data_IF_208763607302
#
_entry.id   IF_208763607302
#
_cell.length_a   1.000
_cell.length_b   1.000
_cell.length_c   1.000
_cell.angle_alpha   90.00
_cell.angle_beta   90.00
_cell.angle_gamma   90.00
#
_symmetry.space_group_name_H-M   'P 1'
#
loop_
_entity.id
_entity.type
_entity.pdbx_description
1 polymer ?
#
# COMPACT_ATOMS: atom_id res chain seq x y z
N UNK A 1 5.95 5.35 8.76
CA UNK A 1 7.22 5.42 7.27
C UNK A 1 6.23 4.28 6.55
N UNK A 2 5.41 4.08 5.28
CA UNK A 2 4.78 3.72 4.77
C UNK A 2 5.99 2.97 3.90
N UNK A 3 5.63 1.20 3.65
CA UNK A 3 6.27 0.69 2.56
C UNK A 3 6.13 0.41 1.37
N UNK A 4 7.25 0.73 0.40
CA UNK A 4 6.96 1.25 -1.06
C UNK A 4 5.82 0.33 -1.58
N UNK A 5 5.78 -0.71 -1.43
CA UNK A 5 4.64 -1.95 -1.41
C UNK A 5 3.46 -1.71 -1.86
N UNK A 6 3.12 -0.81 -0.51
CA UNK A 6 1.79 -0.03 -0.35
C UNK A 6 1.71 0.76 -1.48
N UNK A 7 2.08 1.94 -1.17
CA UNK A 7 2.18 2.83 -2.83
C UNK A 7 1.66 2.01 -3.58
N UNK A 8 2.59 1.37 -4.35
CA UNK A 8 2.35 0.77 -5.67
C UNK A 8 1.08 -0.26 -5.53
N UNK A 9 0.95 -0.69 -4.79
CA UNK A 9 -0.23 -1.45 -4.55
C UNK A 9 -1.92 -0.81 -4.66
N UNK A 10 -1.93 0.13 -4.10
CA UNK A 10 -2.96 1.08 -3.76
C UNK A 10 -3.34 2.06 -4.71
N UNK A 11 -2.22 2.55 -5.60
CA UNK A 11 -2.35 2.97 -6.74
C UNK A 11 -3.17 2.83 -7.92
N UNK A 12 -4.36 3.61 -8.02
CA UNK A 12 -5.68 2.92 -8.92
C UNK A 12 -6.37 2.17 -8.43
N UNK A 13 -6.90 1.92 -7.34
CA UNK A 13 -7.77 1.19 -6.56
C UNK A 13 -9.00 2.43 -6.59
N UNK A 14 -10.33 1.64 -6.41
CA UNK A 14 -11.55 2.06 -6.49
C UNK A 14 -12.07 1.93 -4.92
N UNK A 15 -12.95 3.22 -4.42
CA UNK A 15 -13.44 3.28 -3.03
C UNK A 15 -14.46 1.44 -3.14
N UNK A 16 -14.48 1.15 -2.06
CA UNK A 16 -14.72 0.08 -1.92
C UNK A 16 -14.40 -1.06 -2.39
N UNK A 17 -12.84 -0.77 -3.02
CA UNK A 17 -11.99 -2.29 -3.76
C UNK A 17 -11.65 -2.99 -2.44
N UNK A 18 -11.47 -4.01 -2.42
CA UNK A 18 -10.61 -5.05 -1.96
C UNK A 18 -9.26 -5.53 -2.91
N UNK A 19 -8.21 -5.74 -2.29
CA UNK A 19 -6.84 -6.38 -2.87
C UNK A 19 -6.22 -6.82 -1.94
N UNK A 20 -6.14 -8.09 -2.42
CA UNK A 20 -4.83 -8.96 -1.56
C UNK A 20 -3.27 -8.44 -2.08
N UNK A 21 -2.44 -7.91 -1.51
CA UNK A 21 -0.81 -7.22 -1.84
C UNK A 21 -0.07 -8.43 -1.49
N UNK A 22 0.45 -9.28 -2.33
CA UNK A 22 2.00 -9.81 -1.94
C UNK A 22 3.01 -9.26 -2.82
N UNK A 23 3.62 -8.65 -1.21
CA UNK A 23 4.55 -7.79 -1.86
C UNK A 23 6.46 -8.70 -1.07
N UNK A 24 7.01 -8.88 -1.79
CA UNK A 24 8.42 -8.95 -1.33
C UNK A 24 8.98 -8.15 -0.68
N UNK A 25 9.68 -8.96 0.27
CA UNK A 25 10.73 -8.21 1.22
C UNK A 25 11.77 -7.41 1.07
N UNK A 26 11.67 -6.64 -0.13
CA UNK A 26 12.59 -5.87 -0.91
C UNK A 26 11.90 -4.71 -1.08
N UNK A 27 10.27 -4.58 -1.10
CA UNK A 27 9.16 -3.94 -1.57
C UNK A 27 8.30 -3.50 -0.08
N UNK A 28 8.68 -4.48 0.86
CA UNK A 28 8.45 -4.13 2.60
C UNK A 28 9.47 -3.79 3.08
N UNK A 29 9.99 -4.58 4.48
CA UNK A 29 11.16 -4.37 5.27
C UNK A 29 12.47 -4.49 4.96
N UNK A 30 12.14 -5.21 4.05
CA UNK A 30 14.05 -5.27 3.85
C UNK A 30 15.13 -6.30 4.52
N UNK A 31 15.98 -6.07 4.87
CA UNK A 31 16.85 -6.54 6.12
C UNK A 31 16.60 -6.16 7.49
N UNK A 32 14.82 -5.54 7.52
CA UNK A 32 14.94 -5.25 9.17
C UNK A 32 13.82 -6.26 9.66
N UNK A 33 14.30 -6.28 10.83
CA UNK A 33 12.90 -6.72 11.66
C UNK A 33 12.30 -5.99 12.10
N UNK A 34 10.70 -5.82 12.13
CA UNK A 34 9.76 -5.04 12.68
C UNK A 34 8.67 -5.76 14.08
N UNK A 35 9.22 -5.35 14.65
CA UNK A 35 7.96 -6.22 16.07
C UNK A 35 8.18 -7.95 15.98
N UNK A 36 7.01 -8.63 15.49
CA UNK A 36 7.07 -9.78 15.24
C UNK A 36 7.55 -10.48 14.02
N UNK A 37 8.03 -9.17 12.88
CA UNK A 37 8.12 -9.77 11.78
C UNK A 37 9.57 -9.83 11.13
N UNK A 38 10.36 -10.92 10.84
CA UNK A 38 11.38 -11.12 11.05
C UNK A 38 12.53 -10.36 9.72
N UNK A 39 13.46 -9.97 9.60
CA UNK A 39 14.06 -9.92 8.88
C UNK A 39 13.78 -10.71 7.22
N UNK A 40 13.85 -9.83 5.75
CA UNK A 40 13.49 -10.53 4.69
C UNK A 40 12.14 -11.53 4.72
N UNK A 41 11.44 -11.00 5.44
CA UNK A 41 9.70 -11.40 5.01
C UNK A 41 9.15 -11.13 3.94
N UNK A 42 8.55 -12.16 3.42
CA UNK A 42 7.89 -11.65 1.88
C UNK A 42 6.18 -11.14 3.32
N UNK A 43 5.77 -10.22 2.69
CA UNK A 43 4.66 -10.05 3.73
C UNK A 43 2.97 -9.54 2.21
N UNK A 44 1.64 -10.35 3.05
CA UNK A 44 0.74 -10.63 2.22
C UNK A 44 -0.55 -9.70 3.02
N UNK A 45 -1.14 -8.58 2.15
CA UNK A 45 -1.89 -7.77 2.75
C UNK A 45 -3.00 -7.87 2.44
N UNK A 46 -4.46 -8.46 3.02
CA UNK A 46 -5.58 -7.98 2.30
C UNK A 46 -6.20 -6.16 2.91
N UNK A 47 -6.48 -6.10 1.82
CA UNK A 47 -6.72 -4.40 2.17
C UNK A 47 -7.87 -3.57 1.02
N UNK A 48 -8.48 -2.58 2.06
CA UNK A 48 -9.75 -2.06 1.07
C UNK A 48 -9.47 -0.68 1.62
N UNK A 49 -9.92 -0.10 0.30
CA UNK A 49 -10.15 1.35 0.19
C UNK A 49 -11.56 1.56 0.22
N UNK A 50 -11.46 2.02 1.67
CA UNK A 50 -12.74 2.46 2.71
C UNK A 50 -12.95 4.36 2.40
N UNK A 51 -11.81 4.98 1.64
CA UNK A 51 -12.66 6.35 1.45
C UNK A 51 -11.55 7.13 0.77
N UNK A 52 -11.14 8.12 0.40
CA UNK A 52 -10.25 9.24 -0.06
C UNK A 52 -10.67 10.37 0.25
N UNK A 53 -9.88 11.05 1.35
CA UNK A 53 -10.38 12.54 2.07
C UNK A 53 -9.49 13.27 1.29
N UNK A 54 -9.82 15.07 1.06
CA UNK A 54 -9.37 16.03 0.41
C UNK A 54 -8.76 15.76 -1.04
N UNK A 55 -9.96 15.07 -1.70
CA UNK A 55 -9.67 15.48 -3.56
C UNK A 55 -10.02 16.55 -3.56
N UNK A 56 -8.48 17.44 -3.69
CA UNK A 56 -8.67 18.69 -4.59
C UNK A 56 -8.61 18.52 -6.12
N UNK A 57 -10.01 18.47 -6.81
CA UNK A 57 -9.87 17.99 -8.27
C UNK A 57 -9.08 19.56 -8.78
N UNK A 58 -7.76 19.85 -9.11
CA UNK A 58 -7.35 20.44 -9.60
C UNK A 58 -8.17 21.22 -11.64
N UNK A 59 -9.16 22.29 -10.83
CA UNK A 59 -9.77 22.76 -12.18
C UNK A 59 -9.30 22.71 -13.36
N UNK A 60 -8.16 22.91 -14.09
CA UNK A 60 -7.42 23.11 -14.79
C UNK A 60 -7.20 22.20 -16.43
N UNK A 61 -7.98 21.36 -15.93
CA UNK A 61 -8.46 20.74 -17.34
C UNK A 61 -9.73 20.63 -17.78
N UNK A 62 -10.55 21.63 -17.95
CA UNK A 62 -11.55 21.92 -18.66
C UNK A 62 -11.83 23.05 -19.42
#
# INVERSE_FOLDING_TARGET
MVIPGWEQGILGMCIGEQRTLNIPAELGYGSRAIGPIPANSDLVFDVELVGVENVTVDKDEL
#
